data_IF_786485155816
#
_entry.id   IF_786485155816
#
_cell.length_a   1.000
_cell.length_b   1.000
_cell.length_c   1.000
_cell.angle_alpha   90.00
_cell.angle_beta   90.00
_cell.angle_gamma   90.00
#
_symmetry.space_group_name_H-M   'P 1'
#
loop_
_entity.id
_entity.type
_entity.pdbx_description
1 polymer ?
#
# COMPACT_ATOMS: atom_id res chain seq x y z
N UNK A 1 7.27 13.66 -18.95
CA UNK A 1 6.78 12.22 -18.97
C UNK A 1 6.11 12.46 -17.70
N UNK A 2 4.80 12.28 -17.50
CA UNK A 2 4.19 11.54 -16.08
C UNK A 2 4.80 10.79 -15.57
N UNK A 3 5.46 10.95 -14.38
CA UNK A 3 6.26 9.88 -14.20
C UNK A 3 6.03 8.35 -13.06
N UNK A 4 4.25 7.95 -13.75
CA UNK A 4 3.75 7.11 -12.96
C UNK A 4 3.55 5.83 -14.11
N UNK A 5 4.21 4.54 -13.42
CA UNK A 5 4.68 3.54 -14.27
C UNK A 5 2.99 3.15 -13.71
N UNK A 6 2.31 2.42 -14.73
CA UNK A 6 1.43 1.58 -14.88
C UNK A 6 1.96 -0.19 -14.53
N UNK A 7 1.13 -0.81 -13.66
CA UNK A 7 1.24 -2.31 -13.22
C UNK A 7 -0.17 -2.77 -13.25
N UNK A 8 0.05 -4.39 -14.03
CA UNK A 8 -1.13 -4.69 -13.73
C UNK A 8 -0.74 -5.49 -12.07
N UNK A 9 -1.58 -5.85 -11.47
CA UNK A 9 -1.67 -6.64 -10.25
C UNK A 9 -2.41 -7.22 -10.15
N UNK A 10 -2.23 -8.82 -9.70
CA UNK A 10 -3.51 -10.03 -9.34
C UNK A 10 -3.99 -9.72 -8.10
N UNK A 11 -4.41 -9.79 -7.31
CA UNK A 11 -5.56 -9.65 -6.12
C UNK A 11 -6.52 -10.99 -5.88
N UNK A 12 -6.64 -11.64 -4.58
CA UNK A 12 -7.62 -12.38 -4.21
C UNK A 12 -8.79 -11.57 -4.13
N UNK A 13 -10.22 -12.50 -4.98
CA UNK A 13 -11.46 -12.04 -4.57
C UNK A 13 -11.62 -11.12 -3.36
N UNK A 14 -11.42 -11.87 -2.79
CA UNK A 14 -12.32 -11.68 -1.52
C UNK A 14 -11.09 -9.87 -0.85
N UNK A 15 -10.37 -10.04 -0.95
CA UNK A 15 -9.10 -8.77 -0.59
C UNK A 15 -10.08 -7.83 -1.57
N UNK A 16 -10.01 -7.69 -2.78
CA UNK A 16 -10.91 -7.24 -3.78
C UNK A 16 -12.21 -6.09 -3.57
N UNK A 17 -12.79 -7.35 -2.56
CA UNK A 17 -14.81 -7.11 -2.45
C UNK A 17 -14.56 -5.95 -1.22
N UNK A 18 -13.71 -6.98 -0.53
CA UNK A 18 -12.87 -5.41 0.91
C UNK A 18 -12.87 -3.99 0.43
N UNK A 19 -11.98 -3.82 -0.33
CA UNK A 19 -11.52 -2.70 -1.21
C UNK A 19 -12.79 -1.73 -2.07
N UNK A 20 -13.73 -2.90 -2.45
CA UNK A 20 -14.94 -2.46 -3.13
C UNK A 20 -15.63 -1.63 -2.37
N UNK A 21 -16.05 -2.39 -0.95
CA UNK A 21 -16.86 -2.17 0.14
C UNK A 21 -16.01 -0.28 0.98
N UNK A 22 -15.20 -0.07 0.64
CA UNK A 22 -14.27 0.84 1.18
C UNK A 22 -14.61 2.18 0.39
N UNK A 23 -15.04 1.50 -1.26
CA UNK A 23 -15.25 2.70 -2.04
C UNK A 23 -16.65 3.27 -1.96
N UNK A 24 -17.66 1.86 -1.75
CA UNK A 24 -19.14 1.94 -1.90
C UNK A 24 -19.34 2.96 -0.52
N UNK A 25 -18.49 2.49 0.77
CA UNK A 25 -19.15 3.54 1.84
C UNK A 25 -18.22 5.00 1.86
N UNK A 26 -17.46 5.27 0.58
CA UNK A 26 -17.64 6.54 0.18
C UNK A 26 -16.18 6.72 0.94
N UNK A 27 -15.29 6.28 1.33
CA UNK A 27 -14.19 6.65 1.91
C UNK A 27 -12.77 6.86 0.82
N UNK A 28 -13.24 6.37 -0.02
CA UNK A 28 -12.27 6.41 -1.51
C UNK A 28 -12.98 6.92 -2.79
N UNK A 29 -12.51 7.67 -3.39
CA UNK A 29 -13.75 8.02 -4.28
C UNK A 29 -13.24 7.19 -5.62
N UNK A 30 -12.37 5.90 -5.91
CA UNK A 30 -12.05 4.62 -7.05
C UNK A 30 -11.38 4.02 -6.08
N UNK A 31 -11.29 2.60 -6.10
CA UNK A 31 -10.20 1.57 -6.36
C UNK A 31 -9.32 1.94 -5.85
N UNK A 32 -8.55 2.62 -7.08
CA UNK A 32 -7.01 2.60 -7.97
C UNK A 32 -6.50 3.43 -6.63
N UNK A 33 -7.19 4.51 -6.01
CA UNK A 33 -6.69 5.37 -4.63
C UNK A 33 -6.37 4.48 -3.53
N UNK A 34 -8.17 3.96 -3.10
CA UNK A 34 -7.44 3.14 -1.95
C UNK A 34 -6.11 2.17 -2.06
N UNK A 35 -6.37 1.02 -2.94
CA UNK A 35 -5.05 0.19 -3.03
C UNK A 35 -3.82 1.03 -2.82
N UNK A 36 -3.78 2.21 -3.87
CA UNK A 36 -2.11 3.52 -3.62
C UNK A 36 -1.92 3.66 -2.02
N UNK A 37 -3.41 3.94 -1.25
CA UNK A 37 -3.17 4.06 0.28
C UNK A 37 -2.62 3.22 0.89
N UNK A 38 -3.17 2.09 1.10
CA UNK A 38 -2.82 0.47 1.49
C UNK A 38 -1.61 0.34 1.48
N UNK A 39 -1.04 0.48 -0.48
CA UNK A 39 0.44 0.17 -0.39
C UNK A 39 1.58 1.10 -0.04
N UNK A 40 1.22 2.46 0.49
CA UNK A 40 2.03 3.41 0.70
C UNK A 40 1.85 3.13 2.55
N UNK A 41 0.48 2.93 2.89
CA UNK A 41 0.74 2.48 4.65
C UNK A 41 1.27 1.54 4.59
N UNK A 42 1.53 0.41 3.91
CA UNK A 42 2.59 -0.68 4.02
C UNK A 42 3.62 -0.70 3.87
N UNK A 43 4.04 0.17 3.09
CA UNK A 43 5.48 0.60 2.97
C UNK A 43 6.09 1.25 3.68
N UNK A 44 5.39 2.43 4.60
CA UNK A 44 5.41 3.10 5.59
C UNK A 44 5.66 2.38 7.03
N UNK A 45 5.00 1.40 7.11
CA UNK A 45 5.11 0.10 8.39
C UNK A 45 6.46 -0.42 8.04
N UNK A 46 6.79 -0.92 6.74
CA UNK A 46 8.20 -1.76 6.37
C UNK A 46 9.44 -0.66 6.56
N UNK A 47 9.14 0.01 5.92
CA UNK A 47 10.39 0.87 6.35
C UNK A 47 10.30 1.64 7.84
N UNK A 48 9.33 1.44 8.30
CA UNK A 48 9.88 1.92 10.32
C UNK A 48 10.41 0.70 10.72
N UNK A 49 10.02 -1.04 10.35
CA UNK A 49 11.35 -2.22 10.77
C UNK A 49 12.31 -2.01 10.34
N UNK A 50 12.76 -1.63 8.92
CA UNK A 50 14.09 -1.74 8.48
C UNK A 50 14.82 -0.39 9.36
N UNK A 51 14.22 0.44 9.30
CA UNK A 51 14.93 2.01 10.16
C UNK A 51 15.77 1.12 11.20
N UNK A 52 14.89 0.12 12.24
CA UNK A 52 15.25 -0.33 13.10
C UNK A 52 16.57 -1.18 13.30
N UNK A 53 16.23 -1.92 11.84
CA UNK A 53 17.21 -2.99 11.82
C UNK A 53 18.97 -2.36 11.00
N UNK A 54 18.70 -1.63 10.19
CA UNK A 54 19.88 -1.10 10.25
C UNK A 54 20.78 0.10 11.51
N UNK A 55 19.84 0.02 12.23
CA UNK A 55 20.33 1.39 13.57
C UNK A 55 21.01 -0.17 14.27
N UNK A 56 20.27 -1.34 14.38
CA UNK A 56 20.96 -2.42 15.06
C UNK A 56 22.39 -2.98 14.59
N UNK A 57 22.38 -2.87 13.33
CA UNK A 57 23.59 -3.53 12.55
C UNK A 57 24.76 -2.46 12.40
N UNK A 58 24.85 -1.31 12.76
CA UNK A 58 25.71 -0.43 12.97
C UNK A 58 26.17 0.09 14.62
N UNK A 59 25.63 -0.38 15.24
CA UNK A 59 26.38 -0.64 16.79
C UNK A 59 27.10 -1.95 17.14
N UNK A 60 27.37 -3.02 15.88
CA UNK A 60 28.07 -4.09 16.25
C UNK A 60 29.64 -3.71 15.46
#
# INVERSE_FOLDING_TARGET
>A
MNGKNLVEMRIPVEEVENIDELVREGYYGCRSDAICDIIKRGAVQLRSRYCCVKAKRSNL
#
